data_IF_014230128631
#
_entry.id   IF_014230128631
#
_cell.length_a   1.000
_cell.length_b   1.000
_cell.length_c   1.000
_cell.angle_alpha   90.00
_cell.angle_beta   90.00
_cell.angle_gamma   90.00
#
_symmetry.space_group_name_H-M   'P 1'
#
loop_
_entity.id
_entity.type
_entity.pdbx_description
1 polymer ?
#
# COMPACT_ATOMS: atom_id res chain seq x y z
N UNK A 1 13.71 14.38 2.32
CA UNK A 1 13.51 12.59 2.81
C UNK A 1 12.04 12.53 2.11
N UNK A 2 11.96 11.77 0.99
CA UNK A 2 10.19 11.40 0.75
C UNK A 2 9.59 10.60 1.28
N UNK A 3 8.35 10.70 2.25
CA UNK A 3 7.79 8.86 2.80
C UNK A 3 6.57 8.78 2.12
N UNK A 4 6.36 7.69 1.63
CA UNK A 4 5.05 7.45 1.02
C UNK A 4 4.30 6.60 1.75
N UNK A 5 2.67 6.31 1.80
CA UNK A 5 1.73 5.40 2.73
C UNK A 5 0.78 4.78 1.79
N UNK A 6 1.56 3.72 1.28
CA UNK A 6 0.15 3.17 0.49
C UNK A 6 -0.35 1.84 0.99
N UNK A 7 -1.54 1.85 0.97
CA UNK A 7 -2.93 0.77 1.39
C UNK A 7 -4.06 1.46 1.01
N UNK A 8 -5.29 0.93 1.56
CA UNK A 8 -6.39 0.99 2.08
C UNK A 8 -7.06 1.96 2.54
N UNK A 9 -8.66 1.98 2.99
CA UNK A 9 -9.32 2.99 3.74
C UNK A 9 -8.77 3.44 4.80
N UNK A 10 -8.51 2.98 5.68
CA UNK A 10 -7.31 3.15 7.18
C UNK A 10 -6.17 4.17 6.65
N UNK A 11 -5.24 3.63 5.63
CA UNK A 11 -4.17 4.62 4.89
C UNK A 11 -4.98 5.86 4.68
N UNK A 12 -6.10 5.44 3.87
CA UNK A 12 -6.60 7.01 2.98
C UNK A 12 -6.86 7.95 4.01
N UNK A 13 -7.09 7.56 5.55
CA UNK A 13 -7.97 7.97 6.90
C UNK A 13 -9.45 8.22 7.18
N UNK A 14 -9.83 7.09 6.22
CA UNK A 14 -11.42 7.26 6.53
C UNK A 14 -11.70 7.26 8.41
N UNK A 15 -12.59 7.95 8.62
CA UNK A 15 -12.80 8.16 9.83
C UNK A 15 -12.69 9.27 10.64
N UNK A 16 -11.13 9.35 10.34
CA UNK A 16 -10.20 10.26 11.11
C UNK A 16 -10.15 11.85 9.79
N UNK A 17 -10.05 11.71 8.91
CA UNK A 17 -9.99 12.59 7.50
C UNK A 17 -8.18 13.01 8.05
N UNK A 18 -8.08 13.79 6.71
CA UNK A 18 -6.50 13.63 6.03
C UNK A 18 -5.53 14.32 7.04
N UNK A 19 -6.18 15.10 8.30
CA UNK A 19 -5.20 15.78 9.02
C UNK A 19 -4.75 15.12 10.56
N UNK A 20 -5.55 13.85 10.63
CA UNK A 20 -5.74 13.07 11.81
C UNK A 20 -5.57 11.41 11.66
N UNK A 21 -5.37 11.50 10.22
CA UNK A 21 -4.98 9.49 9.98
C UNK A 21 -3.85 9.13 10.24
N UNK A 22 -3.50 8.60 10.53
CA UNK A 22 -1.93 7.69 11.11
C UNK A 22 -0.71 7.89 10.01
N UNK A 23 -0.95 7.87 8.84
CA UNK A 23 -0.01 8.38 7.75
C UNK A 23 0.25 9.80 7.86
N UNK A 24 -0.23 10.89 7.88
CA UNK A 24 -0.11 12.21 8.53
C UNK A 24 0.21 12.58 9.71
N UNK A 25 -0.25 11.49 10.71
CA UNK A 25 0.39 12.01 12.19
C UNK A 25 2.00 11.20 12.39
N UNK A 26 2.26 10.37 11.79
CA UNK A 26 3.48 9.89 11.73
C UNK A 26 4.65 10.67 10.91
N UNK A 27 4.11 11.33 9.60
CA UNK A 27 5.05 12.22 8.96
C UNK A 27 4.71 13.67 9.61
N UNK A 28 4.07 13.99 10.44
CA UNK A 28 4.38 15.14 11.52
C UNK A 28 5.03 15.16 12.46
N UNK A 29 4.88 14.20 13.06
CA UNK A 29 5.94 13.70 13.91
C UNK A 29 7.72 13.25 13.44
N UNK A 30 7.74 12.98 12.34
CA UNK A 30 8.89 12.50 12.02
C UNK A 30 9.41 14.52 11.66
N UNK A 31 8.65 15.04 11.15
CA UNK A 31 9.03 16.64 11.07
C UNK A 31 9.74 17.44 12.40
N UNK A 32 9.22 16.52 13.32
CA UNK A 32 9.17 17.18 14.58
C UNK A 32 10.54 16.53 15.33
N UNK A 33 10.48 15.68 14.99
CA UNK A 33 11.97 14.49 15.19
C UNK A 33 13.37 14.96 14.46
N UNK A 34 12.98 15.39 13.12
CA UNK A 34 14.07 15.79 11.91
C UNK A 34 13.63 16.86 11.88
N UNK A 35 13.73 18.35 12.83
CA UNK A 35 13.66 19.58 12.30
C UNK A 35 14.69 19.86 11.15
N UNK A 36 15.71 19.38 10.79
CA UNK A 36 16.82 20.24 9.91
C UNK A 36 16.34 19.86 8.92
N UNK A 37 15.15 18.39 8.51
CA UNK A 37 14.97 17.76 7.45
C UNK A 37 14.19 18.22 6.78
N UNK A 38 14.45 18.55 5.41
CA UNK A 38 12.50 18.29 4.39
C UNK A 38 12.37 16.78 4.49
N UNK A 39 11.18 16.73 4.77
CA UNK A 39 10.52 15.78 4.54
C UNK A 39 9.55 16.18 3.50
N UNK A 40 8.97 15.38 2.68
CA UNK A 40 7.65 14.93 1.73
C UNK A 40 6.48 14.08 1.81
N UNK A 41 5.45 14.44 2.42
CA UNK A 41 4.18 13.35 2.24
C UNK A 41 3.73 12.95 1.16
N UNK A 42 3.49 11.59 1.01
CA UNK A 42 2.70 11.35 -0.02
C UNK A 42 1.78 10.21 0.65
N UNK A 43 0.34 10.58 0.44
CA UNK A 43 -0.55 9.46 1.10
C UNK A 43 -1.08 8.98 -0.04
N UNK A 44 -0.73 7.64 -0.43
CA UNK A 44 -1.61 6.74 -1.54
C UNK A 44 -2.53 5.81 -1.13
N UNK A 45 -3.11 6.42 0.12
CA UNK A 45 -4.47 5.48 0.54
C UNK A 45 -5.27 5.58 -0.39
N UNK A 46 -6.31 4.39 -0.93
CA UNK A 46 -7.58 4.13 -1.55
C UNK A 46 -8.49 2.99 -1.16
N UNK A 47 -9.30 3.65 -0.93
CA UNK A 47 -10.65 3.35 -0.01
C UNK A 47 -10.74 2.46 -1.00
N UNK A 48 -11.30 1.05 0.10
CA UNK A 48 -11.92 -0.49 -1.08
C UNK A 48 -11.15 -1.23 -1.55
N UNK A 49 -9.66 -0.69 -1.67
CA UNK A 49 -8.72 -1.65 -2.82
C UNK A 49 -7.84 -2.55 -1.62
N UNK A 50 -7.39 -3.48 -2.31
CA UNK A 50 -6.47 -4.61 -1.80
C UNK A 50 -4.94 -4.17 -2.72
N UNK A 51 -4.33 -5.01 -2.60
CA UNK A 51 -2.97 -5.13 -2.92
C UNK A 51 -2.85 -5.10 -4.21
N UNK A 52 -3.74 -5.89 -4.99
CA UNK A 52 -3.95 -6.27 -6.47
C UNK A 52 -4.00 -4.93 -6.88
N UNK A 53 -5.11 -3.88 -6.82
CA UNK A 53 -5.32 -2.71 -7.18
C UNK A 53 -3.97 -1.97 -6.88
N UNK A 54 -3.49 -2.01 -5.41
CA UNK A 54 -2.66 -1.21 -5.17
C UNK A 54 -1.43 -1.38 -6.06
N UNK A 55 -0.53 -2.17 -6.82
CA UNK A 55 0.27 -2.89 -7.59
C UNK A 55 -0.08 -2.18 -8.91
N UNK A 56 -1.43 -1.69 -9.30
CA UNK A 56 -1.77 -1.04 -10.63
C UNK A 56 -1.45 0.25 -10.45
N UNK A 57 -1.53 1.20 -9.74
CA UNK A 57 -1.56 2.26 -8.79
C UNK A 57 -0.16 2.63 -8.24
N UNK A 58 0.85 1.42 -7.98
CA UNK A 58 2.18 2.00 -7.15
C UNK A 58 2.53 2.81 -8.25
N UNK A 59 2.88 2.78 -9.30
CA UNK A 59 3.96 3.65 -10.24
C UNK A 59 3.27 5.06 -10.35
N UNK A 60 2.31 5.57 -10.40
CA UNK A 60 1.91 6.89 -9.85
C UNK A 60 2.07 7.34 -9.00
N UNK A 61 1.01 6.81 -8.08
CA UNK A 61 1.04 6.78 -6.44
C UNK A 61 2.07 6.99 -5.67
N UNK A 62 2.93 6.45 -5.56
CA UNK A 62 3.92 5.85 -4.75
C UNK A 62 5.29 6.73 -5.88
N UNK A 63 6.00 5.62 -6.30
CA UNK A 63 7.45 5.28 -7.26
C UNK A 63 7.46 6.41 -8.04
N UNK A 64 6.65 7.25 -8.85
CA UNK A 64 6.48 8.50 -9.35
C UNK A 64 7.73 9.47 -8.49
N UNK A 65 7.27 9.83 -6.97
CA UNK A 65 7.64 10.80 -6.30
C UNK A 65 8.96 10.20 -5.63
N UNK A 66 9.63 8.96 -6.15
CA UNK A 66 10.79 9.04 -5.79
C UNK A 66 11.24 8.95 -3.78
N UNK A 67 10.02 7.90 -3.46
CA UNK A 67 9.88 7.54 -2.26
C UNK A 67 11.25 7.16 -1.82
N UNK A 68 12.22 7.75 -0.48
CA UNK A 68 12.73 7.55 0.23
C UNK A 68 12.69 6.44 1.31
N UNK A 69 11.41 5.85 2.36
CA UNK A 69 10.28 5.13 2.33
C UNK A 69 9.03 5.32 2.08
N UNK A 70 8.67 3.87 2.25
CA UNK A 70 7.30 3.31 2.23
C UNK A 70 6.60 2.49 2.89
N UNK A 71 5.53 2.81 3.55
CA UNK A 71 4.69 2.54 4.60
C UNK A 71 3.29 1.60 3.71
N UNK A 72 3.77 0.34 4.05
CA UNK A 72 2.21 -0.64 3.25
C UNK A 72 1.70 -1.28 3.89
N UNK A 73 0.67 -1.11 3.70
CA UNK A 73 -0.80 -1.46 4.95
C UNK A 73 -1.98 -2.09 3.71
N UNK A 74 -2.28 -3.54 4.14
CA UNK A 74 -3.03 -3.95 2.97
C UNK A 74 -3.88 -5.17 4.16
N UNK A 75 -3.77 -5.73 5.29
CA UNK A 75 -3.69 -6.27 5.78
C UNK A 75 -5.34 -6.87 6.28
N UNK A 76 -6.02 -5.90 6.36
CA UNK A 76 -7.54 -6.15 5.93
C UNK A 76 -8.48 -6.09 5.12
N UNK A 77 -6.93 -5.64 4.05
CA UNK A 77 -7.81 -5.48 2.41
C UNK A 77 -7.50 -6.34 1.69
N UNK A 78 -6.68 -7.62 1.57
CA UNK A 78 -6.65 -8.49 1.07
C UNK A 78 -7.37 -9.56 1.40
N UNK A 79 -7.08 -10.71 0.20
CA UNK A 79 -8.02 -12.15 0.72
C UNK A 79 -6.97 -13.13 1.16
N UNK A 80 -7.41 -14.18 1.41
CA UNK A 80 -5.99 -15.19 1.42
C UNK A 80 -6.08 -15.97 0.53
N UNK A 81 -6.58 -15.64 -0.67
CA UNK A 81 -6.13 -16.66 -1.81
C UNK A 81 -5.15 -16.08 -2.45
N UNK A 82 -4.43 -16.97 -3.40
CA UNK A 82 -2.91 -16.70 -3.74
C UNK A 82 -2.66 -15.85 -4.58
N UNK A 83 -3.99 -14.50 -5.50
CA UNK A 83 -3.77 -13.90 -6.34
C UNK A 83 -3.32 -12.78 -5.04
N UNK A 84 -3.30 -12.66 -3.82
CA UNK A 84 -3.22 -11.65 -3.21
C UNK A 84 -1.78 -11.37 -2.37
N UNK A 85 -1.51 -12.96 -2.16
CA UNK A 85 0.28 -13.30 -1.79
C UNK A 85 1.02 -12.91 -2.73
N UNK A 86 0.44 -13.38 -4.06
CA UNK A 86 1.53 -13.39 -5.42
C UNK A 86 1.63 -11.44 -5.36
N UNK A 87 0.16 -10.85 -5.48
CA UNK A 87 0.81 -9.43 -5.59
C UNK A 87 1.53 -8.90 -4.88
N UNK A 88 0.72 -8.64 -3.45
CA UNK A 88 1.94 -8.37 -1.93
C UNK A 88 3.47 -8.61 -2.38
N UNK A 89 3.35 -10.03 -2.71
CA UNK A 89 5.41 -10.42 -2.79
C UNK A 89 5.83 -9.08 -3.94
N UNK A 90 4.98 -9.42 -5.19
CA UNK A 90 5.42 -7.98 -6.00
C UNK A 90 5.74 -6.96 -5.66
N UNK A 91 4.72 -6.41 -5.03
CA UNK A 91 4.38 -4.68 -4.32
C UNK A 91 5.45 -4.63 -3.95
N UNK A 92 6.14 -5.50 -3.16
CA UNK A 92 7.20 -4.99 -2.14
C UNK A 92 8.50 -5.07 -2.64
N UNK A 93 8.97 -6.62 -3.92
CA UNK A 93 10.45 -6.32 -4.05
C UNK A 93 10.05 -5.32 -5.34
N UNK A 94 8.92 -4.95 -6.00
CA UNK A 94 8.70 -3.55 -6.78
C UNK A 94 9.41 -2.18 -6.03
N UNK A 95 8.81 -1.94 -4.55
CA UNK A 95 9.78 -1.14 -4.44
C UNK A 95 10.94 -0.25 -3.76
N UNK A 96 11.78 -1.92 -3.20
CA UNK A 96 12.83 -2.45 -3.08
C UNK A 96 13.77 -2.68 -3.80
N UNK A 97 12.92 -2.84 -5.39
CA UNK A 97 14.04 -3.01 -6.15
C UNK A 97 14.04 -1.44 -7.16
N UNK A 98 14.05 -0.42 -6.69
CA UNK A 98 13.81 1.07 -7.12
C UNK A 98 15.51 1.10 -6.80
N UNK A 99 15.78 1.93 -7.93
CA UNK A 99 17.31 2.63 -8.47
C UNK A 99 17.82 3.42 -6.54
N UNK A 100 16.58 3.84 -6.28
CA UNK A 100 16.67 4.99 -4.63
C UNK A 100 16.99 4.09 -4.07
N UNK A 101 17.02 2.50 -3.62
CA UNK A 101 16.26 1.92 -2.53
C UNK A 101 15.72 2.00 -1.08
N UNK A 102 14.31 2.81 -1.83
CA UNK A 102 13.55 2.72 -0.58
C UNK A 102 13.49 1.68 0.56
N UNK A 103 13.39 2.82 1.69
CA UNK A 103 13.35 1.69 3.22
C UNK A 103 11.75 1.29 2.68
N UNK A 104 11.54 0.00 3.27
CA UNK A 104 10.22 -0.16 3.51
C UNK A 104 9.41 -0.76 4.85
N UNK A 105 8.30 -0.51 5.23
CA UNK A 105 7.73 -0.89 6.90
C UNK A 105 6.38 -1.30 6.92
N UNK A 106 6.24 -2.90 6.85
CA UNK A 106 5.01 -3.29 6.68
C UNK A 106 3.96 -2.92 8.28
N UNK A 107 2.94 -2.33 7.81
CA UNK A 107 2.24 -2.07 8.91
C UNK A 107 0.69 -3.11 8.45
N UNK A 108 0.50 -4.31 9.92
CA UNK A 108 -0.44 -5.18 9.55
C UNK A 108 -1.31 -4.74 10.55
N UNK A 109 -3.03 -4.41 10.00
CA UNK A 109 -3.91 -3.66 10.65
C UNK A 109 -4.61 -5.03 11.12
N UNK A 110 -5.56 -5.12 11.58
CA UNK A 110 -6.89 -5.74 12.03
C UNK A 110 -8.46 -5.26 12.23
N UNK A 111 -9.43 -6.37 12.01
CA UNK A 111 -10.44 -5.62 12.02
C UNK A 111 -11.05 -6.39 13.36
N UNK A 112 -12.46 -5.84 13.92
CA UNK A 112 -13.14 -6.34 15.17
C UNK A 112 -13.65 -8.04 14.97
N UNK A 113 -13.46 -8.50 14.07
CA UNK A 113 -13.86 -10.03 13.43
C UNK A 113 -12.45 -10.99 13.74
N UNK A 114 -11.68 -10.20 14.13
CA UNK A 114 -10.06 -10.89 13.64
C UNK A 114 -9.10 -11.11 12.67
N UNK A 115 -9.93 -10.98 11.61
CA UNK A 115 -9.66 -10.94 10.09
C UNK A 115 -8.17 -9.80 10.06
N UNK A 116 -7.22 -10.78 9.23
CA UNK A 116 -6.10 -10.32 9.21
C UNK A 116 -5.33 -10.94 8.55
N UNK A 117 -4.54 -10.10 6.83
CA UNK A 117 -3.72 -11.00 6.42
C UNK A 117 -2.06 -11.30 6.97
N UNK A 118 -2.17 -10.48 8.29
CA UNK A 118 -0.41 -10.54 9.05
C UNK A 118 0.54 -11.84 8.61
N UNK A 119 -0.48 -13.14 8.75
CA UNK A 119 0.49 -14.27 8.63
C UNK A 119 1.44 -14.37 7.39
N UNK A 120 0.63 -14.47 6.21
CA UNK A 120 1.30 -14.71 4.78
C UNK A 120 2.11 -13.38 4.39
N UNK A 121 1.51 -12.00 4.99
CA UNK A 121 2.63 -11.02 4.71
C UNK A 121 3.41 -10.81 5.61
N UNK A 122 3.61 -11.48 7.00
CA UNK A 122 4.68 -11.25 8.01
C UNK A 122 6.13 -12.34 7.21
N UNK A 123 5.19 -13.44 6.19
CA UNK A 123 6.31 -14.49 5.71
C UNK A 123 7.19 -13.42 4.69
N UNK A 124 6.79 -12.58 3.86
CA UNK A 124 7.19 -11.75 3.08
C UNK A 124 8.20 -10.45 3.96
N UNK A 125 7.69 -10.22 5.00
CA UNK A 125 8.33 -9.14 5.55
C UNK A 125 9.80 -9.96 6.11
N UNK A 126 9.31 -11.24 6.89
CA UNK A 126 10.83 -12.10 7.14
C UNK A 126 11.85 -12.15 5.81
N UNK A 127 11.25 -12.74 5.22
CA UNK A 127 12.02 -13.11 4.01
C UNK A 127 12.94 -12.09 3.19
N UNK A 128 12.11 -10.38 3.55
CA UNK A 128 13.05 -9.49 2.97
C UNK A 128 13.48 -8.52 3.95
N UNK A 129 13.65 -9.24 5.27
CA UNK A 129 14.34 -8.44 6.30
C UNK A 129 14.02 -7.01 6.78
N UNK A 130 12.34 -6.72 6.40
CA UNK A 130 11.80 -5.87 6.60
C UNK A 130 11.48 -5.48 8.07
N UNK A 131 11.25 -4.32 8.80
CA UNK A 131 10.41 -3.94 9.94
C UNK A 131 9.15 -4.15 9.65
N UNK A 132 8.38 -4.79 10.94
CA UNK A 132 7.18 -4.93 11.02
C UNK A 132 6.25 -4.18 12.18
N UNK A 133 5.31 -4.04 12.18
CA UNK A 133 4.46 -3.43 13.06
C UNK A 133 3.11 -4.01 13.09
N UNK A 134 2.64 -4.88 14.17
CA UNK A 134 1.40 -5.42 13.75
C UNK A 134 0.32 -4.84 15.01
N UNK A 135 -0.30 -4.23 15.01
CA UNK A 135 -1.86 -3.71 15.46
C UNK A 135 -2.06 -5.09 15.98
N UNK A 136 -2.46 -6.10 15.61
CA UNK A 136 -3.00 -7.38 16.10
C UNK A 136 -2.38 -7.42 17.22
N UNK A 137 -1.01 -7.76 17.72
CA UNK A 137 -0.36 -8.25 18.51
C UNK A 137 -0.81 -7.30 19.89
N UNK A 138 -0.92 -5.90 19.61
CA UNK A 138 -0.86 -4.76 20.36
C UNK A 138 -2.42 -4.89 21.07
N UNK A 139 -3.30 -5.02 20.05
CA UNK A 139 -4.67 -5.39 20.37
C UNK A 139 -5.01 -6.11 21.18
N UNK A 140 -4.80 -7.58 20.53
CA UNK A 140 -5.07 -8.98 21.66
C UNK A 140 -4.54 -9.04 23.15
N UNK A 141 -3.45 -8.45 23.31
CA UNK A 141 -2.66 -8.26 24.26
C UNK A 141 -3.51 -6.69 25.33
N UNK A 142 -4.29 -6.18 25.00
CA UNK A 142 -4.52 -4.82 25.43
C UNK A 142 -6.06 -5.46 25.81
N UNK A 143 -6.37 -6.29 25.20
CA UNK A 143 -8.20 -6.61 25.22
C UNK A 143 -7.56 -7.94 26.46
N UNK A 144 -6.93 -8.71 25.91
CA UNK A 144 -6.55 -9.73 26.98
C UNK A 144 -6.55 -9.17 28.60
N UNK A 145 -5.56 -8.53 28.50
CA UNK A 145 -5.66 -7.74 29.85
C UNK A 145 -6.43 -6.97 30.63
N UNK A 146 -7.36 -6.64 29.67
CA UNK A 146 -8.79 -5.90 29.97
C UNK A 146 -8.25 -4.12 29.89
N UNK A 147 -7.44 -3.52 29.67
CA UNK A 147 -6.72 -2.33 29.75
C UNK A 147 -7.49 -1.37 28.66
N UNK A 148 -7.89 -2.58 27.47
CA UNK A 148 -8.61 -1.59 26.45
C UNK A 148 -9.82 -2.23 26.02
N UNK A 149 -10.77 -1.97 24.94
CA UNK A 149 -11.96 -2.87 24.39
C UNK A 149 -12.07 -2.17 22.91
N UNK A 150 -12.72 -3.01 21.98
CA UNK A 150 -12.14 -2.55 21.05
C UNK A 150 -12.94 -1.37 20.62
N UNK A 151 -14.06 -0.78 21.28
CA UNK A 151 -14.80 0.79 20.99
C UNK A 151 -13.79 1.71 21.78
N UNK A 152 -12.56 1.66 22.30
CA UNK A 152 -11.65 2.84 22.52
C UNK A 152 -10.51 2.80 21.70
N UNK A 153 -10.72 1.92 20.57
CA UNK A 153 -9.52 1.69 19.22
C UNK A 153 -10.33 2.40 18.32
N UNK A 154 -11.72 1.72 17.65
CA UNK A 154 -12.50 2.16 17.02
C UNK A 154 -13.84 2.31 16.78
N UNK A 155 -14.79 2.91 16.10
CA UNK A 155 -16.36 3.38 16.53
C UNK A 155 -17.04 2.39 15.06
N UNK A 156 -16.41 2.06 14.48
CA UNK A 156 -16.67 0.89 13.29
C UNK A 156 -15.98 -0.37 13.65
N UNK A 157 -16.56 -1.28 12.94
CA UNK A 157 -15.85 -2.78 12.78
C UNK A 157 -14.51 -3.09 12.13
N UNK A 158 -13.97 -1.78 11.70
CA UNK A 158 -12.92 -1.80 10.65
C UNK A 158 -11.75 -0.62 10.61
N UNK A 159 -12.29 0.42 11.30
CA UNK A 159 -11.59 1.78 10.50
C UNK A 159 -11.32 2.32 12.22
N UNK A 160 -9.90 2.68 12.32
CA UNK A 160 -9.71 3.47 13.67
C UNK A 160 -10.55 4.52 14.54
N UNK A 161 -11.05 4.71 15.19
CA UNK A 161 -11.05 6.47 15.60
C UNK A 161 -10.00 7.43 15.61
N UNK A 162 -9.85 8.69 16.04
CA UNK A 162 -8.89 9.26 16.20
C UNK A 162 -7.80 8.65 16.96
N UNK A 163 -8.31 8.68 18.04
CA UNK A 163 -7.28 7.87 19.11
C UNK A 163 -6.45 6.62 18.31
N UNK A 164 -7.55 5.78 17.88
CA UNK A 164 -6.89 4.80 17.22
C UNK A 164 -5.81 4.85 16.21
N UNK A 165 -5.80 5.79 15.28
CA UNK A 165 -4.99 6.51 14.67
C UNK A 165 -3.75 7.26 15.16
N UNK A 166 -3.67 7.86 16.00
CA UNK A 166 -2.78 8.72 17.03
C UNK A 166 -1.80 7.18 17.86
N UNK A 167 -2.80 6.40 18.19
CA UNK A 167 -1.79 4.79 18.60
C UNK A 167 -1.39 4.15 17.62
N UNK A 168 -1.52 4.27 16.03
CA UNK A 168 -0.36 3.74 14.92
C UNK A 168 0.53 4.51 15.05
N UNK A 169 -0.03 6.11 15.11
CA UNK A 169 1.46 6.92 15.04
C UNK A 169 2.44 6.64 16.43
N UNK A 170 1.87 6.32 17.44
CA UNK A 170 2.60 6.19 18.02
C UNK A 170 3.53 4.48 18.21
N UNK A 171 2.71 3.47 18.11
CA UNK A 171 3.87 2.18 17.37
C UNK A 171 4.74 2.56 16.24
N UNK A 172 4.48 3.53 15.33
CA UNK A 172 5.60 3.54 13.95
C UNK A 172 6.52 4.78 14.78
N UNK A 173 6.52 5.44 15.22
CA UNK A 173 7.19 6.70 16.31
C UNK A 173 8.37 5.44 17.21
N UNK A 174 7.93 4.35 17.43
CA UNK A 174 8.63 3.84 18.60
C UNK A 174 9.39 2.84 17.73
N UNK A 175 9.24 2.33 16.60
CA UNK A 175 9.86 1.68 15.87
C UNK A 175 11.30 2.37 15.24
N UNK A 176 10.76 3.39 14.67
CA UNK A 176 12.10 4.82 14.96
C UNK A 176 13.16 4.51 15.81
N UNK A 177 12.44 4.96 17.16
CA UNK A 177 13.13 5.04 18.08
C UNK A 177 13.85 3.63 18.63
N UNK A 178 13.48 2.63 18.16
CA UNK A 178 13.92 1.61 18.60
C UNK A 178 15.58 1.15 17.15
N UNK A 179 14.80 1.98 15.72
CA UNK A 179 15.71 1.88 14.78
C UNK A 179 16.87 2.87 15.19
N UNK A 180 16.57 3.69 15.71
CA UNK A 180 17.59 5.27 16.18
C UNK A 180 18.53 4.26 16.99
N UNK A 181 18.33 3.48 18.34
CA UNK A 181 18.77 2.64 19.09
C UNK A 181 19.79 1.86 18.92
N UNK A 182 19.43 1.16 17.88
CA UNK A 182 19.93 0.38 17.28
C UNK A 182 21.58 0.49 16.23
N UNK A 183 21.18 1.82 15.56
CA UNK A 183 22.33 2.12 14.52
C UNK A 183 23.23 2.76 15.45
N UNK A 184 23.45 3.25 16.78
CA UNK A 184 24.45 3.29 17.65
C UNK A 184 25.11 2.63 18.07
N UNK A 185 24.84 1.36 17.75
CA UNK A 185 25.54 0.26 18.30
C UNK A 185 25.70 -0.86 16.95
N UNK A 186 25.26 -0.23 15.90
CA UNK A 186 25.60 -1.08 14.13
C UNK A 186 26.74 -0.73 13.73
N UNK A 187 27.46 -1.56 13.15
CA UNK A 187 28.68 -1.49 12.47
C UNK A 187 28.62 -1.05 11.55
N UNK A 188 29.07 -0.62 10.12
CA UNK A 188 28.92 -0.33 8.79
C UNK A 188 28.01 -1.94 8.02
N UNK A 189 26.79 -1.37 7.77
CA UNK A 189 25.61 -1.90 7.33
C UNK A 189 26.17 -2.19 6.05
N UNK A 190 25.62 -2.63 5.50
CA UNK A 190 25.66 -3.85 3.88
C UNK A 190 24.33 -3.90 3.86
N UNK A 191 23.65 -3.13 2.55
CA UNK A 191 22.44 -3.65 1.94
C UNK A 191 22.69 -4.83 1.56
N UNK A 192 22.15 -6.17 1.79
CA UNK A 192 22.27 -7.31 1.16
C UNK A 192 21.50 -7.20 -0.33
N UNK A 193 21.34 -7.72 -1.17
CA UNK A 193 20.54 -7.67 -2.50
C UNK A 193 19.34 -8.75 -1.85
N UNK A 194 18.43 -8.29 -2.73
CA UNK A 194 16.95 -9.37 -2.45
C UNK A 194 17.27 -10.68 -3.01
N UNK A 195 16.62 -11.54 -2.41
CA UNK A 195 16.50 -13.24 -2.90
C UNK A 195 16.37 -12.94 -4.13
N UNK A 196 17.00 -14.11 -4.63
CA UNK A 196 17.24 -14.45 -6.17
C UNK A 196 15.56 -15.17 -6.45
N UNK A 197 14.88 -16.07 -5.25
CA UNK A 197 13.61 -16.27 -5.02
C UNK A 197 12.47 -15.46 -4.57
N UNK A 198 11.26 -15.60 -5.53
CA UNK A 198 10.03 -15.21 -4.76
C UNK A 198 9.57 -15.57 -3.99
N UNK A 199 8.83 -15.16 -2.75
CA UNK A 199 7.98 -15.67 -1.21
C UNK A 199 6.67 -16.75 -2.01
N UNK A 200 6.22 -15.64 -2.73
CA UNK A 200 5.13 -16.60 -3.82
C UNK A 200 5.44 -16.80 -5.23
N UNK A 201 5.36 -15.73 -5.67
CA UNK A 201 5.12 -15.35 -7.44
C UNK A 201 5.40 -13.85 -7.84
N UNK A 202 6.34 -14.23 -8.94
CA UNK A 202 6.33 -13.03 -9.99
C UNK A 202 5.47 -12.38 -10.90
N UNK A 203 4.09 -12.74 -10.63
CA UNK A 203 3.14 -12.77 -11.19
C UNK A 203 2.87 -11.54 -11.69
N UNK A 204 3.03 -10.33 -10.72
CA UNK A 204 2.76 -8.54 -11.13
C UNK A 204 4.23 -8.39 -11.08
N UNK A 205 4.93 -8.69 -10.94
CA UNK A 205 6.37 -8.11 -11.17
C UNK A 205 6.61 -6.50 -12.25
N UNK A 206 6.13 -7.40 -13.29
CA UNK A 206 6.28 -6.79 -14.38
C UNK A 206 4.99 -6.10 -15.09
N UNK A 207 3.83 -5.85 -14.20
CA UNK A 207 2.76 -5.20 -14.52
C UNK A 207 2.44 -3.89 -15.36
N UNK A 208 2.19 -3.73 -16.12
CA UNK A 208 1.51 -2.40 -17.00
C UNK A 208 0.39 -1.91 -16.70
N UNK A 209 -0.40 -0.93 -16.07
CA UNK A 209 -1.63 -0.28 -16.46
C UNK A 209 -1.60 0.24 -17.65
N UNK A 210 -2.75 -0.03 -17.85
CA UNK A 210 -3.24 0.63 -19.09
C UNK A 210 -4.44 1.59 -19.23
N UNK A 211 -4.59 2.96 -19.79
CA UNK A 211 -5.71 3.59 -19.87
C UNK A 211 -5.31 4.06 -21.04
N UNK A 212 -6.31 5.69 -21.31
CA UNK A 212 -6.10 6.79 -22.46
C UNK A 212 -5.04 7.37 -22.62
N UNK A 213 -4.21 7.34 -21.31
CA UNK A 213 -2.90 8.14 -21.27
C UNK A 213 -1.15 7.35 -21.02
N UNK A 214 -1.70 6.15 -21.13
CA UNK A 214 -0.71 5.42 -21.32
C UNK A 214 -1.03 4.24 -22.50
N UNK A 215 -0.25 4.20 -23.56
CA UNK A 215 0.18 3.24 -24.40
C UNK A 215 1.18 2.68 -23.55
N UNK A 216 1.32 0.92 -23.81
CA UNK A 216 2.75 0.37 -23.62
C UNK A 216 2.78 -0.64 -25.37
N UNK A 217 4.03 -1.13 -25.46
CA UNK A 217 4.64 -1.94 -26.51
C UNK A 217 4.01 -3.52 -26.02
N UNK A 218 3.55 -3.51 -25.24
CA UNK A 218 3.11 -5.06 -24.70
C UNK A 218 1.54 -4.93 -24.95
N UNK A 219 0.78 -3.36 -25.05
CA UNK A 219 -0.49 -3.83 -25.21
C UNK A 219 -0.70 -2.59 -26.16
N UNK A 220 -1.77 -2.62 -27.62
CA UNK A 220 -1.74 -1.65 -27.93
C UNK A 220 -3.83 -1.71 -28.66
N UNK A 221 -4.06 -0.86 -28.05
CA UNK A 221 -5.70 -0.53 -28.69
C UNK A 221 -5.75 -0.36 -30.08
N UNK A 222 -6.31 -1.01 -30.63
CA UNK A 222 -6.10 -0.46 -32.43
C UNK A 222 -7.51 0.07 -32.63
N UNK A 223 -8.45 -0.28 -32.02
CA UNK A 223 -9.81 0.75 -31.66
C UNK A 223 -10.65 0.95 -30.63
N UNK A 224 -10.87 2.01 -30.23
CA UNK A 224 -11.85 2.16 -29.28
C UNK A 224 -13.46 1.73 -29.24
N UNK A 225 -13.73 1.18 -30.43
CA UNK A 225 -14.47 1.20 -30.72
C UNK A 225 -16.02 2.06 -30.46
N UNK A 226 -17.38 1.72 -29.36
CA UNK A 226 -17.99 2.68 -28.72
C UNK A 226 -17.45 2.88 -27.84
N UNK A 227 -16.56 2.88 -27.14
CA UNK A 227 -16.26 2.94 -25.46
C UNK A 227 -15.64 4.20 -25.45
N UNK A 228 -15.58 5.29 -25.98
CA UNK A 228 -15.37 6.59 -25.97
C UNK A 228 -16.20 7.79 -25.96
N UNK A 229 -17.13 7.69 -25.06
CA UNK A 229 -18.44 8.14 -24.81
C UNK A 229 -17.95 9.52 -23.36
N UNK A 230 -17.24 9.24 -22.57
CA UNK A 230 -16.36 9.68 -21.92
C UNK A 230 -15.45 10.38 -20.90
N UNK A 231 -14.71 11.78 -21.16
CA UNK A 231 -13.28 12.05 -20.84
C UNK A 231 -12.60 11.14 -19.53
N UNK A 232 -13.59 11.61 -18.61
CA UNK A 232 -13.23 10.98 -17.01
C UNK A 232 -14.51 9.88 -16.45
N UNK A 233 -13.67 8.85 -16.01
CA UNK A 233 -14.40 7.90 -15.62
C UNK A 233 -14.94 7.40 -14.16
N UNK A 234 -13.69 7.21 -13.71
CA UNK A 234 -13.81 6.93 -12.18
C UNK A 234 -13.03 7.84 -11.73
N UNK A 235 -13.04 8.42 -10.61
CA UNK A 235 -11.92 9.40 -9.61
C UNK A 235 -11.40 9.27 -9.64
N UNK A 236 -10.73 7.83 -8.81
CA UNK A 236 -9.69 6.87 -8.95
C UNK A 236 -8.35 6.88 -10.23
N UNK A 237 -9.07 6.36 -11.27
CA UNK A 237 -8.99 5.74 -12.07
C UNK A 237 -9.45 6.76 -13.79
N UNK A 238 -9.23 7.85 -13.92
CA UNK A 238 -9.72 9.29 -14.99
C UNK A 238 -10.03 8.46 -15.79
N UNK A 239 -8.92 8.30 -16.01
CA UNK A 239 -8.17 7.95 -17.72
C UNK A 239 -8.71 6.82 -18.43
N UNK A 240 -10.03 5.92 -17.95
CA UNK A 240 -10.39 4.78 -18.50
C UNK A 240 -11.72 4.86 -19.78
N UNK A 241 -11.93 4.55 -20.29
CA UNK A 241 -13.16 3.82 -21.39
C UNK A 241 -14.48 3.79 -20.99
N UNK A 242 -15.80 4.23 -21.35
CA UNK A 242 -17.32 4.39 -21.10
C UNK A 242 -17.85 4.74 -22.46
N UNK A 243 -18.69 3.51 -22.17
CA UNK A 243 -19.72 3.26 -23.04
C UNK A 243 -21.40 3.67 -22.35
N UNK A 244 -22.05 4.87 -23.37
CA UNK A 244 -23.38 5.54 -22.65
C UNK A 244 -24.45 5.06 -23.93
N UNK A 245 -24.91 3.85 -23.86
CA UNK A 245 -25.64 3.52 -25.51
C UNK A 245 -26.18 2.12 -25.41
N UNK A 246 -27.20 1.47 -25.73
CA UNK A 246 -27.95 0.34 -25.66
C UNK A 246 -27.07 -0.77 -25.78
N UNK A 247 -26.79 -2.39 -25.33
CA UNK A 247 -26.33 -3.27 -25.65
C UNK A 247 -25.57 -3.68 -27.20
N UNK A 248 -27.54 -2.91 -27.63
CA UNK A 248 -27.27 -3.12 -29.08
C UNK A 248 -26.86 -2.73 -30.30
N UNK A 249 -26.07 -1.73 -29.85
CA UNK A 249 -25.61 -0.52 -30.37
C UNK A 249 -24.28 -0.56 -30.15
N UNK A 250 -23.29 -1.50 -29.43
CA UNK A 250 -22.09 -1.83 -28.88
C UNK A 250 -20.96 -2.25 -29.85
N UNK A 251 -20.15 -1.39 -30.49
CA UNK A 251 -18.85 -2.41 -31.42
C UNK A 251 -17.77 -2.28 -30.41
N UNK A 252 -17.08 -3.58 -30.29
CA UNK A 252 -15.96 -4.01 -29.74
C UNK A 252 -14.86 -2.72 -29.31
N UNK A 253 -14.34 -2.77 -28.09
CA UNK A 253 -12.54 -2.42 -28.10
C UNK A 253 -11.79 -3.76 -28.39
N UNK A 254 -10.71 -2.91 -29.24
CA UNK A 254 -9.87 -4.21 -29.34
C UNK A 254 -8.28 -3.71 -29.27
N UNK A 255 -7.80 -4.39 -28.97
CA UNK A 255 -6.42 -4.58 -28.59
C UNK A 255 -5.67 -5.26 -29.23
N UNK A 256 -4.43 -5.31 -29.22
CA UNK A 256 -3.06 -6.57 -29.51
C UNK A 256 -2.04 -6.61 -28.07
N UNK A 257 -2.38 -7.72 -27.82
CA UNK A 257 -1.41 -7.92 -26.48
C UNK A 257 -0.53 -8.95 -26.55
N UNK A 258 0.62 -8.44 -26.22
CA UNK A 258 2.08 -9.42 -26.30
C UNK A 258 2.44 -9.83 -24.72
N UNK A 259 2.01 -10.99 -23.75
CA UNK A 259 2.37 -11.11 -22.83
C UNK A 259 2.00 -12.43 -22.20
N UNK A 260 1.78 -12.76 -20.64
CA UNK A 260 1.14 -14.18 -20.02
C UNK A 260 0.20 -14.19 -19.63
N UNK A 261 -0.10 -13.04 -19.39
CA UNK A 261 -1.50 -12.34 -17.99
C UNK A 261 -2.02 -11.30 -18.96
N UNK A 262 -3.47 -11.13 -19.21
CA UNK A 262 -4.21 -9.67 -19.46
C UNK A 262 -4.93 -9.64 -18.17
#
# INVERSE_FOLDING_TARGET
>A
VTIAFIGGSITEGLTAGPEKCWAKLTYDRLCEKYPDTKINYVNAGLSGTPSVLGNIRLQRDVLDHKPDMVFVEFAVNDGNDQIYKDSYDAMIRKILSQKNQPAVALYFTVIKSGHTCEEYMSQIGKAYGLPMVSLNNVLSHEFETGRMKWEDYSDDESHPNEWGHKMTADLIMNMFDKATEKIKTMGNVTISPLPDTWVYSDRFADMTFIDRTHSSDKLKISSTGTFDTEKETLTSFPDGWSYKGKPSDCEPMEFEFTGKNL
#
